data_IF_905875974790
#
_entry.id   IF_905875974790
#
_cell.length_a   1.000
_cell.length_b   1.000
_cell.length_c   1.000
_cell.angle_alpha   90.00
_cell.angle_beta   90.00
_cell.angle_gamma   90.00
#
_symmetry.space_group_name_H-M   'P 1'
#
loop_
_entity.id
_entity.type
_entity.pdbx_description
1 polymer ?
#
# COMPACT_ATOMS: atom_id res chain seq x y z
N UNK A 1 -6.11 3.67 -16.53
CA UNK A 1 -6.12 3.70 -15.07
C UNK A 1 -4.72 4.07 -14.15
N UNK A 2 -4.80 5.58 -13.54
CA UNK A 2 -3.66 5.70 -12.66
C UNK A 2 -3.40 5.01 -11.42
N UNK A 3 -2.27 4.19 -11.52
CA UNK A 3 -1.95 3.14 -10.50
C UNK A 3 -2.02 3.80 -9.14
N UNK A 4 -2.95 3.73 -8.34
CA UNK A 4 -2.82 4.65 -6.74
C UNK A 4 -2.21 4.42 -6.10
N UNK A 5 -0.95 3.84 -6.31
CA UNK A 5 0.38 3.91 -5.85
C UNK A 5 0.96 5.52 -5.88
N UNK A 6 0.60 5.45 -7.89
CA UNK A 6 1.53 6.90 -8.09
C UNK A 6 0.91 8.05 -7.73
N UNK A 7 -0.72 8.20 -7.68
CA UNK A 7 -1.53 8.98 -6.96
C UNK A 7 -1.03 9.52 -5.63
N UNK A 8 -1.18 8.52 -4.96
CA UNK A 8 -0.58 8.49 -3.25
C UNK A 8 1.11 9.62 -2.92
N UNK A 9 1.83 8.53 -4.14
CA UNK A 9 3.23 9.81 -4.29
C UNK A 9 3.01 10.88 -4.76
N UNK A 10 1.98 11.20 -5.73
CA UNK A 10 2.19 12.53 -6.57
C UNK A 10 1.47 13.49 -5.07
N UNK A 11 0.30 12.86 -4.42
CA UNK A 11 0.05 13.76 -2.82
C UNK A 11 0.73 14.02 -2.19
N UNK A 12 1.72 12.88 -1.79
CA UNK A 12 3.00 13.37 -0.53
C UNK A 12 3.79 13.58 -1.25
N UNK A 13 4.13 14.01 -2.27
CA UNK A 13 5.28 15.20 -2.87
C UNK A 13 4.33 16.46 -2.92
N UNK A 14 3.00 16.45 -3.55
CA UNK A 14 2.19 17.79 -3.10
C UNK A 14 2.23 18.46 -2.13
N UNK A 15 2.18 17.70 -0.72
CA UNK A 15 2.02 18.01 0.87
C UNK A 15 2.91 18.03 1.18
N UNK A 16 4.72 16.84 0.79
CA UNK A 16 6.17 17.46 1.52
C UNK A 16 6.83 17.52 0.33
N UNK A 17 7.00 18.86 -0.71
CA UNK A 17 7.85 19.00 -1.12
C UNK A 17 9.62 19.03 -1.11
N UNK A 18 9.54 18.96 0.18
CA UNK A 18 10.83 18.75 0.94
C UNK A 18 11.59 17.64 0.72
N UNK A 19 10.36 16.49 -0.02
CA UNK A 19 11.05 15.12 0.37
C UNK A 19 12.07 14.67 -0.09
N UNK A 20 12.98 13.74 0.24
CA UNK A 20 14.16 13.18 -0.05
C UNK A 20 14.34 11.75 -0.30
N UNK A 21 14.05 10.80 -1.52
CA UNK A 21 14.31 9.45 -1.50
C UNK A 21 15.27 8.96 -0.45
N UNK A 22 15.53 8.40 0.54
CA UNK A 22 16.65 8.04 1.16
C UNK A 22 16.85 6.43 1.27
N UNK A 23 15.99 5.82 0.47
CA UNK A 23 15.93 4.44 0.28
C UNK A 23 14.75 4.23 -0.61
N UNK A 24 15.30 2.95 -1.52
CA UNK A 24 14.55 2.29 -2.71
C UNK A 24 14.61 0.72 -2.10
N UNK A 25 14.02 -0.14 -2.57
CA UNK A 25 13.27 -1.32 -2.40
C UNK A 25 13.30 -1.46 -3.84
N UNK A 26 12.82 -2.96 -4.04
CA UNK A 26 12.12 -3.54 -5.24
C UNK A 26 10.97 -3.29 -5.35
N UNK A 27 10.17 -2.84 -4.45
CA UNK A 27 8.59 -2.95 -4.34
C UNK A 27 8.43 -1.32 -3.47
N UNK A 28 8.86 -0.91 -3.13
CA UNK A 28 9.18 0.01 -1.78
C UNK A 28 10.26 1.62 -1.94
N UNK A 29 9.30 2.33 -2.00
CA UNK A 29 10.38 4.39 -1.37
C UNK A 29 10.09 4.76 -0.50
N UNK A 30 10.86 4.58 0.46
CA UNK A 30 11.21 5.88 1.66
C UNK A 30 12.10 6.63 1.20
N UNK A 31 10.33 7.80 1.52
CA UNK A 31 10.84 9.52 1.36
C UNK A 31 11.22 10.25 2.94
N UNK A 32 11.98 10.88 3.36
CA UNK A 32 13.00 11.09 4.48
C UNK A 32 11.65 12.91 4.35
N UNK A 33 10.68 12.88 5.42
CA UNK A 33 10.01 14.36 5.93
C UNK A 33 10.45 14.91 6.81
N UNK A 34 10.21 16.09 7.13
CA UNK A 34 10.66 17.18 8.13
C UNK A 34 10.84 16.80 9.55
N UNK A 35 11.56 16.92 10.70
CA UNK A 35 11.16 16.50 11.47
C UNK A 35 10.27 17.14 12.39
N UNK A 36 9.75 16.13 13.34
CA UNK A 36 8.39 16.46 14.21
C UNK A 36 8.71 17.69 14.99
N UNK A 37 8.07 18.89 15.45
CA UNK A 37 8.38 19.93 15.95
C UNK A 37 9.43 18.95 17.79
N UNK A 38 8.98 18.50 17.74
CA UNK A 38 9.54 17.61 19.05
C UNK A 38 11.11 16.55 18.57
N UNK A 39 11.53 16.92 17.28
CA UNK A 39 13.05 16.76 17.03
C UNK A 39 13.26 14.69 16.50
N UNK A 40 11.78 14.41 16.45
CA UNK A 40 11.37 13.21 15.89
C UNK A 40 11.87 13.18 14.12
N UNK A 41 12.02 12.02 13.87
CA UNK A 41 12.30 11.62 12.65
C UNK A 41 11.19 11.27 12.09
N UNK A 42 10.73 11.95 10.77
CA UNK A 42 9.29 11.12 10.03
C UNK A 42 10.17 10.90 8.17
N UNK A 43 9.14 9.74 8.44
CA UNK A 43 9.14 8.97 6.64
C UNK A 43 7.87 8.92 6.34
N UNK A 44 7.76 9.11 5.01
CA UNK A 44 6.89 8.39 4.31
C UNK A 44 7.22 7.09 3.31
N UNK A 45 6.60 6.71 3.95
CA UNK A 45 6.77 5.08 2.84
C UNK A 45 5.91 4.83 1.98
N UNK A 46 6.45 4.54 0.83
CA UNK A 46 5.54 4.17 -0.25
C UNK A 46 5.55 2.73 -0.90
N UNK A 47 4.79 2.08 -0.61
CA UNK A 47 5.18 0.06 -1.23
C UNK A 47 3.99 -0.39 -1.75
N UNK A 48 4.35 -1.38 -2.65
CA UNK A 48 3.22 -1.71 -3.35
C UNK A 48 3.90 -2.97 -2.81
N UNK A 49 2.23 -3.90 -3.20
CA UNK A 49 2.55 -5.30 -3.46
C UNK A 49 3.04 -5.71 -4.74
N UNK A 50 4.10 -6.40 -4.90
CA UNK A 50 4.88 -6.72 -5.99
C UNK A 50 3.96 -7.85 -6.47
N UNK A 51 4.57 -8.31 -7.73
CA UNK A 51 3.56 -9.52 -8.68
C UNK A 51 3.37 -11.04 -7.98
N UNK A 52 2.29 -10.83 -7.18
CA UNK A 52 2.17 -12.09 -6.49
C UNK A 52 2.39 -13.51 -7.70
N UNK A 53 3.11 -14.71 -7.57
CA UNK A 53 3.23 -15.55 -8.16
C UNK A 53 2.32 -16.89 -7.40
N UNK A 54 1.65 -17.47 -8.19
CA UNK A 54 1.00 -18.82 -7.63
C UNK A 54 0.92 -19.63 -8.69
N UNK A 55 0.21 -21.05 -8.59
CA UNK A 55 -0.29 -22.11 -8.99
C UNK A 55 1.16 -23.00 -8.82
N UNK A 56 0.81 -24.09 -9.38
CA UNK A 56 2.19 -25.05 -8.85
C UNK A 56 3.75 -24.89 -9.62
N UNK A 57 3.21 -23.84 -10.52
CA UNK A 57 4.35 -23.77 -11.70
C UNK A 57 4.91 -21.78 -11.29
N UNK A 58 4.29 -21.60 -10.51
CA UNK A 58 4.65 -20.22 -9.96
C UNK A 58 4.45 -19.03 -11.60
N UNK A 59 4.10 -19.82 -12.20
CA UNK A 59 3.90 -19.28 -13.53
C UNK A 59 2.47 -17.86 -13.81
N UNK A 60 1.78 -17.83 -12.55
CA UNK A 60 0.49 -17.28 -12.31
C UNK A 60 0.60 -15.97 -11.92
N UNK A 61 0.51 -14.48 -12.67
CA UNK A 61 0.80 -13.43 -11.75
C UNK A 61 -0.69 -12.93 -10.97
N UNK A 62 -0.81 -12.55 -10.27
CA UNK A 62 -2.44 -12.02 -9.66
C UNK A 62 -2.07 -10.32 -10.21
N UNK A 63 -2.68 -10.02 -10.94
CA UNK A 63 -3.01 -8.80 -11.40
C UNK A 63 -3.21 -7.89 -9.83
N UNK A 64 -2.13 -6.89 -9.37
CA UNK A 64 -2.57 -6.63 -7.75
C UNK A 64 -3.51 -5.14 -7.67
N UNK A 65 -4.37 -4.97 -8.70
CA UNK A 65 -5.19 -3.72 -8.90
C UNK A 65 -6.03 -3.68 -8.04
N UNK A 66 -6.52 -2.95 -6.98
CA UNK A 66 -7.25 -2.31 -5.94
C UNK A 66 -8.73 -2.01 -6.29
N UNK A 67 -9.58 -2.29 -6.39
CA UNK A 67 -11.15 -1.30 -7.16
C UNK A 67 -11.37 -0.66 -5.59
N UNK A 68 -12.39 0.11 -5.98
CA UNK A 68 -13.13 0.51 -4.70
C UNK A 68 -14.19 -0.18 -4.60
N UNK A 69 -13.92 -0.43 -2.91
CA UNK A 69 -15.06 -1.26 -2.32
C UNK A 69 -16.68 -0.15 -1.24
N UNK A 70 -17.11 -0.90 -0.32
CA UNK A 70 -18.37 -0.27 0.16
C UNK A 70 -17.80 -0.63 1.69
N UNK A 71 -18.15 0.72 2.37
CA UNK A 71 -18.00 1.17 3.74
C UNK A 71 -18.04 -0.65 4.40
N UNK A 72 -17.14 -0.41 5.50
CA UNK A 72 -16.27 0.22 5.99
C UNK A 72 -14.97 0.35 5.14
N UNK A 73 -15.07 -0.13 3.79
CA UNK A 73 -13.54 -0.34 2.96
C UNK A 73 -13.31 0.60 1.88
N UNK A 74 -12.75 1.48 1.89
CA UNK A 74 -12.58 2.00 0.59
C UNK A 74 -12.00 0.77 -0.71
N UNK A 75 -11.34 0.26 -0.56
CA UNK A 75 -10.35 -0.48 -1.12
C UNK A 75 -10.46 -2.47 -1.25
N UNK A 76 -10.76 -2.30 -2.90
CA UNK A 76 -10.34 -4.14 -2.35
C UNK A 76 -10.22 -4.85 -3.55
N UNK A 77 -9.73 -5.90 -2.90
CA UNK A 77 -8.89 -7.08 -4.11
C UNK A 77 -9.57 -8.24 -3.89
N UNK A 78 -10.40 -8.79 -4.82
CA UNK A 78 -10.44 -10.66 -4.75
C UNK A 78 -9.79 -11.33 -5.97
N UNK A 79 -8.76 -11.98 -6.00
CA UNK A 79 -8.16 -12.62 -6.73
C UNK A 79 -7.76 -14.21 -6.37
N UNK A 80 -7.64 -15.16 -6.82
CA UNK A 80 -7.19 -16.15 -6.79
C UNK A 80 -7.36 -17.14 -5.20
N UNK A 81 -8.25 -16.44 -4.66
CA UNK A 81 -8.73 -17.24 -3.50
C UNK A 81 -8.09 -15.97 -2.15
N UNK A 82 -7.40 -15.06 -2.57
CA UNK A 82 -6.93 -14.05 -1.97
C UNK A 82 -8.04 -12.48 -1.88
N UNK A 83 -8.05 -12.30 -0.71
CA UNK A 83 -8.90 -10.92 -0.11
C UNK A 83 -7.95 -10.13 0.67
N UNK A 84 -7.72 -8.53 -0.09
CA UNK A 84 -7.01 -7.69 0.63
C UNK A 84 -8.63 -6.85 0.20
N UNK A 85 -8.81 -5.96 1.92
CA UNK A 85 -9.19 -4.62 2.15
C UNK A 85 -8.67 -3.72 2.76
N UNK A 86 -8.59 -2.54 2.21
CA UNK A 86 -7.90 -1.09 2.35
C UNK A 86 -8.49 -0.18 2.65
N UNK A 87 -8.63 0.93 3.82
CA UNK A 87 -8.96 1.57 4.24
C UNK A 87 -7.99 3.06 4.31
N UNK A 88 -8.27 4.24 3.61
CA UNK A 88 -7.41 5.22 3.37
C UNK A 88 -7.05 6.00 4.56
N UNK A 89 -7.94 6.07 5.75
CA UNK A 89 -7.85 6.82 6.69
C UNK A 89 -7.62 5.77 7.97
N UNK A 90 -6.30 5.77 7.82
CA UNK A 90 -5.23 5.06 9.16
C UNK A 90 -5.09 5.93 10.32
N UNK A 91 -6.36 6.78 10.92
CA UNK A 91 -6.61 7.17 11.89
C UNK A 91 -7.04 6.61 13.04
N UNK A 92 -7.95 5.34 12.67
CA UNK A 92 -8.59 4.33 13.15
C UNK A 92 -7.33 3.07 13.32
N UNK A 93 -6.64 2.25 14.36
CA UNK A 93 -6.22 1.40 14.80
C UNK A 93 -5.68 0.03 14.09
N UNK A 94 -6.71 0.17 12.81
CA UNK A 94 -6.69 -1.18 12.37
C UNK A 94 -6.41 -0.82 10.40
N UNK A 95 -5.57 -0.82 10.22
CA UNK A 95 -4.91 -0.60 8.47
C UNK A 95 -5.07 -1.64 7.65
N UNK A 96 -4.88 -2.70 8.01
CA UNK A 96 -5.19 -4.08 6.81
C UNK A 96 -5.58 -5.47 7.53
N UNK A 97 -6.32 -5.38 6.67
CA UNK A 97 -7.10 -6.98 6.92
C UNK A 97 -6.64 -7.81 5.88
N UNK A 98 -5.92 -8.95 6.26
CA UNK A 98 -5.79 -9.81 5.13
C UNK A 98 -6.18 -11.66 5.46
N UNK A 99 -7.16 -12.35 4.43
CA UNK A 99 -7.10 -13.70 4.64
C UNK A 99 -6.55 -14.31 3.59
N UNK A 100 -6.31 -15.58 4.23
CA UNK A 100 -5.61 -16.79 3.90
C UNK A 100 -6.52 -17.89 3.88
N UNK A 101 -7.29 -17.96 3.04
CA UNK A 101 -8.01 -19.22 2.76
C UNK A 101 -9.67 -18.68 3.46
N UNK A 102 -10.30 -20.10 4.64
CA UNK A 102 -11.00 -19.51 5.40
C UNK A 102 -10.62 -18.69 6.52
N UNK A 103 -9.13 -18.34 7.20
CA UNK A 103 -8.69 -17.86 8.73
C UNK A 103 -8.60 -16.56 7.88
N UNK A 104 -8.97 -15.70 9.10
CA UNK A 104 -7.97 -14.34 9.34
C UNK A 104 -7.26 -14.22 10.16
N UNK A 105 -6.43 -13.17 9.36
CA UNK A 105 -4.89 -12.68 10.04
C UNK A 105 -4.54 -11.76 10.27
#
# INVERSE_FOLDING_TARGET
>A
MANPAAEARAKVQAAHPETVVVERGRNSIKHRLADAPDGRQRFALDCSIGPLHYGPNNDQEIDTELVPSVAPWDWEMTKAGFEVRAISDLSAGQVIEYRNGSEWV
#
